data_IF_559696270822
#
_entry.id   IF_559696270822
#
_cell.length_a   1.000
_cell.length_b   1.000
_cell.length_c   1.000
_cell.angle_alpha   90.00
_cell.angle_beta   90.00
_cell.angle_gamma   90.00
#
_symmetry.space_group_name_H-M   'P 1'
#
loop_
_entity.id
_entity.type
_entity.pdbx_description
1 polymer ?
#
# COMPACT_ATOMS: atom_id res chain seq x y z
N UNK A 1 18.18 33.13 15.20
CA UNK A 1 17.27 33.67 14.20
C UNK A 1 17.17 33.06 12.68
N UNK A 2 16.65 32.06 12.53
CA UNK A 2 15.70 31.03 11.65
C UNK A 2 14.67 31.36 12.50
N UNK A 3 14.67 30.05 13.68
CA UNK A 3 13.75 29.75 14.95
C UNK A 3 13.08 30.79 15.18
N UNK A 4 13.22 32.01 15.60
CA UNK A 4 12.40 33.49 15.86
C UNK A 4 12.03 34.19 15.11
N UNK A 5 11.62 33.46 13.29
CA UNK A 5 11.35 34.10 12.55
C UNK A 5 9.87 33.52 12.25
N UNK A 6 9.89 32.02 12.81
CA UNK A 6 8.57 31.31 12.89
C UNK A 6 7.60 31.88 14.02
N UNK A 7 8.06 32.39 15.27
CA UNK A 7 7.16 32.73 16.11
C UNK A 7 6.43 34.44 15.57
N UNK A 8 7.21 34.63 14.64
CA UNK A 8 6.83 36.44 14.15
C UNK A 8 5.37 35.87 12.98
N UNK A 9 5.25 34.94 12.53
CA UNK A 9 4.26 34.54 11.28
C UNK A 9 2.65 34.00 12.11
N UNK A 10 1.64 35.42 12.10
CA UNK A 10 0.48 35.16 12.88
C UNK A 10 -0.07 33.67 12.22
N UNK A 11 -0.87 32.76 12.74
CA UNK A 11 -1.61 31.65 12.12
C UNK A 11 -2.34 31.73 11.77
N UNK A 12 -2.88 33.26 11.03
CA UNK A 12 -4.27 33.60 10.34
C UNK A 12 -3.27 33.56 9.07
N UNK A 13 -2.00 33.71 8.41
CA UNK A 13 -1.39 33.87 7.57
C UNK A 13 -1.05 32.73 6.79
N UNK A 14 -0.26 31.78 7.95
CA UNK A 14 -0.26 30.21 7.51
C UNK A 14 -1.58 29.35 7.00
N UNK A 15 -2.44 29.52 7.22
CA UNK A 15 -4.18 29.37 7.48
C UNK A 15 -4.45 30.01 6.17
N UNK A 16 -4.09 30.70 5.67
CA UNK A 16 -4.36 31.47 4.57
C UNK A 16 -3.45 30.94 4.00
N UNK A 17 -2.24 31.22 3.68
CA UNK A 17 -1.12 30.42 2.73
C UNK A 17 -1.61 29.00 2.38
N UNK A 18 -1.91 28.43 3.49
CA UNK A 18 -2.38 26.76 3.39
C UNK A 18 -3.74 26.55 2.55
N UNK A 19 -4.61 27.56 2.68
CA UNK A 19 -5.97 27.57 2.39
C UNK A 19 -5.77 27.91 0.52
N UNK A 20 -4.88 28.78 0.15
CA UNK A 20 -4.33 28.97 -1.07
C UNK A 20 -4.08 27.30 -1.86
N UNK A 21 -2.94 27.11 -0.86
CA UNK A 21 -2.30 25.89 -1.59
C UNK A 21 -3.52 24.80 -1.87
N UNK A 22 -4.04 24.65 -0.89
CA UNK A 22 -4.86 23.17 -0.66
C UNK A 22 -5.87 23.43 -1.79
N UNK A 23 -5.98 24.25 -2.46
CA UNK A 23 -7.48 24.81 -2.95
C UNK A 23 -8.72 24.64 -2.57
N UNK A 24 -8.98 25.01 -1.25
CA UNK A 24 -10.04 24.40 -0.40
C UNK A 24 -11.41 25.24 -0.54
N UNK A 25 -10.75 26.27 -1.13
CA UNK A 25 -12.12 27.50 -1.46
C UNK A 25 -13.47 26.47 -2.41
N UNK A 26 -12.78 25.38 -3.79
CA UNK A 26 -13.68 24.55 -4.57
C UNK A 26 -13.83 23.37 -3.79
N UNK A 27 -13.84 22.95 -2.97
CA UNK A 27 -14.72 21.60 -1.96
C UNK A 27 -15.66 21.16 -2.46
N UNK A 28 -16.23 21.63 -4.00
CA UNK A 28 -16.70 20.34 -4.42
C UNK A 28 -16.38 18.84 -4.49
N UNK A 29 -16.77 18.03 -3.57
CA UNK A 29 -16.62 16.90 -3.68
C UNK A 29 -16.58 16.04 -4.81
N UNK A 30 -15.27 15.56 -5.15
CA UNK A 30 -15.00 14.58 -5.81
C UNK A 30 -15.83 13.28 -5.38
N UNK A 31 -17.08 12.77 -5.86
CA UNK A 31 -17.69 12.26 -5.49
C UNK A 31 -18.12 11.70 -7.06
N UNK A 32 -17.88 10.35 -7.29
CA UNK A 32 -17.60 10.17 -8.46
C UNK A 32 -16.90 10.16 -9.88
N UNK A 33 -16.13 9.48 -9.99
CA UNK A 33 -15.69 9.08 -11.32
C UNK A 33 -17.25 9.61 -12.51
N UNK A 34 -17.42 10.70 -12.36
CA UNK A 34 -18.44 12.08 -13.53
C UNK A 34 -17.75 11.62 -14.24
N UNK A 35 -19.00 11.37 -15.20
CA UNK A 35 -18.52 11.56 -17.02
C UNK A 35 -18.48 13.34 -17.45
N UNK A 36 -18.53 13.79 -16.39
CA UNK A 36 -17.65 15.45 -16.44
C UNK A 36 -16.35 15.44 -16.28
N UNK A 37 -15.54 14.60 -15.81
CA UNK A 37 -14.54 14.58 -15.28
C UNK A 37 -13.40 14.26 -16.73
N UNK A 38 -14.32 13.12 -17.24
CA UNK A 38 -14.00 12.46 -18.10
C UNK A 38 -13.84 13.05 -19.30
N UNK A 39 -15.10 13.99 -19.72
CA UNK A 39 -14.94 14.85 -20.78
C UNK A 39 -14.18 15.89 -20.91
N UNK A 40 -13.80 17.06 -19.43
CA UNK A 40 -13.01 17.78 -19.33
C UNK A 40 -11.77 17.27 -19.70
N UNK A 41 -11.34 15.68 -19.04
CA UNK A 41 -9.80 15.20 -19.75
C UNK A 41 -9.61 15.19 -21.13
N UNK A 42 -10.75 14.57 -21.75
CA UNK A 42 -11.06 14.52 -23.00
C UNK A 42 -10.58 15.58 -24.18
N UNK A 43 -11.22 16.88 -23.79
CA UNK A 43 -11.36 18.59 -24.12
C UNK A 43 -9.66 18.55 -23.74
N UNK A 44 -9.30 18.70 -22.89
CA UNK A 44 -7.66 19.02 -22.36
C UNK A 44 -6.95 18.00 -23.49
N UNK A 45 -7.30 16.69 -23.47
CA UNK A 45 -5.92 15.84 -24.44
C UNK A 45 -5.96 16.41 -26.04
N UNK A 46 -7.67 16.32 -26.49
CA UNK A 46 -7.74 17.02 -27.49
C UNK A 46 -6.68 18.42 -27.78
N UNK A 47 -6.34 19.13 -26.61
CA UNK A 47 -5.85 20.19 -27.26
C UNK A 47 -4.52 20.54 -26.60
N UNK A 48 -3.53 19.06 -26.21
CA UNK A 48 -2.32 18.98 -26.21
C UNK A 48 -2.33 18.79 -27.57
N UNK A 49 -3.02 17.98 -28.45
CA UNK A 49 -2.73 17.19 -30.06
C UNK A 49 -1.55 16.12 -29.68
N UNK A 50 -1.41 15.08 -28.30
CA UNK A 50 -0.64 14.43 -28.21
C UNK A 50 -0.95 13.28 -28.57
N UNK A 51 -1.86 12.93 -28.78
CA UNK A 51 -2.21 11.54 -29.71
C UNK A 51 -3.19 11.65 -30.52
N UNK A 52 -3.09 11.13 -31.76
CA UNK A 52 -4.35 10.83 -33.09
C UNK A 52 -4.76 9.32 -33.31
N UNK A 53 -3.97 8.53 -32.17
CA UNK A 53 -4.44 6.89 -32.29
C UNK A 53 -4.85 6.29 -31.23
N UNK A 54 -5.62 6.92 -30.42
CA UNK A 54 -6.67 6.54 -29.20
C UNK A 54 -8.13 7.05 -29.71
N UNK A 55 -8.58 5.93 -29.19
CA UNK A 55 -10.19 6.57 -28.94
C UNK A 55 -10.98 6.60 -27.64
N UNK A 56 -12.03 7.20 -27.58
CA UNK A 56 -12.68 7.59 -26.31
C UNK A 56 -12.78 5.91 -25.41
N UNK A 57 -13.15 4.63 -25.82
CA UNK A 57 -13.00 3.99 -24.82
C UNK A 57 -11.91 3.36 -24.33
N UNK A 58 -10.69 3.65 -25.08
CA UNK A 58 -8.97 3.29 -24.78
C UNK A 58 -9.11 4.23 -23.36
N UNK A 59 -9.22 6.07 -23.77
CA UNK A 59 -9.39 6.68 -22.37
C UNK A 59 -10.16 6.14 -21.40
N UNK A 60 -11.80 5.83 -21.26
CA UNK A 60 -12.62 4.66 -20.76
C UNK A 60 -11.98 4.15 -19.88
N UNK A 61 -11.21 2.93 -20.69
CA UNK A 61 -10.47 2.20 -20.03
C UNK A 61 -9.07 2.58 -19.07
N UNK A 62 -8.31 3.03 -19.56
CA UNK A 62 -7.37 3.86 -18.61
C UNK A 62 -7.86 4.49 -17.26
N UNK A 63 -9.09 5.02 -17.17
CA UNK A 63 -9.41 5.99 -16.53
C UNK A 63 -9.74 5.26 -15.86
N UNK A 64 -10.40 4.07 -16.03
CA UNK A 64 -11.10 3.26 -14.98
C UNK A 64 -10.40 1.83 -14.56
N UNK A 65 -8.78 1.80 -15.20
CA UNK A 65 -8.42 0.75 -14.83
C UNK A 65 -8.02 0.42 -13.21
N UNK A 66 -7.90 1.02 -12.44
CA UNK A 66 -7.80 0.73 -10.64
C UNK A 66 -9.20 0.59 -10.67
N UNK A 67 -10.17 1.27 -10.83
CA UNK A 67 -11.63 1.37 -10.58
C UNK A 67 -11.95 -0.34 -9.62
N UNK A 68 -11.81 -1.06 -10.16
CA UNK A 68 -11.90 -2.78 -9.72
C UNK A 68 -10.62 -3.18 -8.85
N UNK A 69 -9.62 -2.16 -8.64
CA UNK A 69 -8.47 -2.52 -7.77
C UNK A 69 -8.69 -2.50 -6.05
N UNK A 70 -9.26 -3.64 -5.65
CA UNK A 70 -9.28 -3.63 -4.11
C UNK A 70 -8.58 -2.73 -3.30
N UNK A 71 -7.20 -2.32 -3.58
CA UNK A 71 -6.16 -1.51 -2.56
C UNK A 71 -6.53 0.07 -3.20
N UNK A 72 -7.09 0.25 -4.16
CA UNK A 72 -7.71 1.61 -4.50
C UNK A 72 -9.13 2.07 -4.32
N UNK A 73 -10.09 1.45 -4.05
CA UNK A 73 -11.42 1.35 -3.66
C UNK A 73 -11.78 2.66 -2.87
N UNK A 74 -12.63 3.46 -3.48
CA UNK A 74 -12.97 4.50 -2.68
C UNK A 74 -14.03 4.27 -1.45
N UNK A 75 -13.60 4.24 0.21
CA UNK A 75 -14.47 3.33 0.94
C UNK A 75 -14.75 4.94 1.81
N UNK A 76 -16.27 4.84 2.25
CA UNK A 76 -16.68 5.48 3.02
C UNK A 76 -15.72 5.45 4.69
N UNK A 77 -15.54 6.24 5.15
CA UNK A 77 -15.33 5.98 7.04
C UNK A 77 -15.79 5.08 7.58
N UNK A 78 -17.38 4.65 7.13
CA UNK A 78 -18.01 3.14 8.05
C UNK A 78 -17.36 2.17 7.63
N UNK A 79 -17.40 2.06 6.12
CA UNK A 79 -16.85 1.04 5.49
C UNK A 79 -15.34 0.59 5.81
N UNK A 80 -14.49 1.64 5.92
CA UNK A 80 -13.20 1.72 6.25
C UNK A 80 -13.53 0.88 7.98
N UNK A 81 -13.82 1.05 8.83
CA UNK A 81 -14.04 0.56 10.22
C UNK A 81 -14.41 -1.04 9.85
N UNK A 82 -15.31 -0.82 9.11
CA UNK A 82 -16.05 -2.07 9.19
C UNK A 82 -14.36 -2.84 8.80
N UNK A 83 -13.93 -2.82 7.72
CA UNK A 83 -12.94 -4.12 6.76
C UNK A 83 -11.91 -4.01 8.12
N UNK A 84 -11.55 -3.08 8.69
CA UNK A 84 -10.37 -3.14 9.87
C UNK A 84 -10.97 -4.49 11.12
N UNK A 85 -12.03 -3.89 11.20
CA UNK A 85 -12.51 -4.96 12.31
C UNK A 85 -12.28 -6.61 11.88
N UNK A 86 -13.39 -6.75 10.37
CA UNK A 86 -13.44 -8.32 9.78
C UNK A 86 -11.61 -8.45 10.20
N UNK A 87 -10.47 -7.72 9.21
CA UNK A 87 -9.12 -8.05 9.48
C UNK A 87 -9.06 -9.20 11.03
N UNK A 88 -9.08 -8.06 11.61
CA UNK A 88 -8.83 -8.36 13.44
C UNK A 88 -9.35 -9.64 13.70
N UNK A 89 -10.48 -10.18 13.58
CA UNK A 89 -11.59 -11.18 13.73
C UNK A 89 -10.81 -12.24 13.44
N UNK A 90 -10.24 -12.16 11.77
CA UNK A 90 -9.81 -12.92 10.98
C UNK A 90 -8.12 -13.66 11.48
N UNK A 91 -8.20 -12.53 11.68
CA UNK A 91 -6.20 -12.58 12.37
C UNK A 91 -6.50 -13.19 13.83
N UNK A 92 -7.61 -12.77 14.41
CA UNK A 92 -7.87 -14.14 16.23
C UNK A 92 -8.11 -15.29 15.76
N UNK A 93 -8.59 -15.89 15.00
CA UNK A 93 -8.82 -17.40 14.47
C UNK A 93 -7.79 -17.58 13.73
N UNK A 94 -5.90 -17.03 13.44
CA UNK A 94 -5.01 -17.45 13.23
C UNK A 94 -4.27 -17.53 14.38
N UNK A 95 -4.06 -17.01 15.35
CA UNK A 95 -3.40 -17.01 16.27
C UNK A 95 -3.38 -18.35 17.36
N UNK A 96 -4.81 -18.88 17.34
CA UNK A 96 -5.17 -20.06 18.20
C UNK A 96 -4.81 -21.47 18.04
N UNK A 97 -3.60 -21.51 17.16
CA UNK A 97 -2.99 -22.71 16.65
C UNK A 97 -1.28 -23.07 16.75
N UNK A 98 -1.04 -22.14 17.74
CA UNK A 98 0.28 -22.25 18.35
C UNK A 98 0.42 -22.56 19.73
N UNK A 99 -0.08 -23.80 20.41
CA UNK A 99 0.70 -24.29 21.82
C UNK A 99 0.16 -25.44 21.57
N UNK A 100 0.94 -26.24 21.16
CA UNK A 100 1.10 -27.88 21.27
C UNK A 100 2.65 -28.33 21.23
N UNK A 101 3.19 -28.13 22.35
CA UNK A 101 4.96 -28.72 22.82
C UNK A 101 5.13 -30.36 22.34
N UNK A 102 5.14 -30.86 20.98
CA UNK A 102 5.36 -32.53 20.75
C UNK A 102 6.76 -32.33 20.34
N UNK A 103 7.60 -33.27 21.40
CA UNK A 103 9.23 -33.59 21.44
C UNK A 103 8.83 -34.69 20.45
N UNK A 104 9.39 -34.17 19.03
CA UNK A 104 9.39 -35.28 18.32
C UNK A 104 10.70 -34.44 17.14
N UNK A 105 11.67 -34.84 17.44
CA UNK A 105 12.93 -34.96 16.48
C UNK A 105 12.85 -33.45 15.22
N UNK A 106 12.75 -32.43 15.73
CA UNK A 106 12.29 -31.05 14.94
C UNK A 106 13.90 -31.25 13.93
N UNK A 107 13.46 -31.74 12.53
CA UNK A 107 13.97 -31.05 11.12
C UNK A 107 13.31 -29.64 11.25
N UNK A 108 13.10 -28.93 11.89
CA UNK A 108 13.06 -27.47 12.17
C UNK A 108 12.49 -26.77 11.02
N UNK A 109 13.45 -27.24 9.80
CA UNK A 109 13.47 -26.00 8.80
C UNK A 109 14.14 -25.08 8.76
N UNK A 110 14.80 -24.78 7.65
CA UNK A 110 15.94 -23.55 7.76
C UNK A 110 14.73 -22.28 8.95
N UNK A 111 15.42 -21.78 9.38
CA UNK A 111 15.10 -20.33 10.22
C UNK A 111 14.30 -19.34 8.68
N UNK A 112 13.27 -18.36 9.06
CA UNK A 112 12.83 -17.46 8.30
C UNK A 112 13.96 -16.54 7.76
N UNK A 113 15.31 -16.32 8.40
CA UNK A 113 16.40 -15.59 7.96
C UNK A 113 16.89 -16.70 6.93
N UNK A 114 17.49 -17.91 7.46
CA UNK A 114 17.98 -18.84 6.99
C UNK A 114 16.94 -18.86 5.10
N UNK A 115 15.86 -19.00 5.23
CA UNK A 115 15.04 -19.19 3.93
C UNK A 115 15.10 -18.27 3.23
N UNK A 116 15.00 -16.75 3.93
CA UNK A 116 15.41 -15.27 2.97
C UNK A 116 17.12 -14.94 2.33
N UNK A 117 17.70 -15.54 3.38
CA UNK A 117 19.55 -15.84 2.49
C UNK A 117 19.47 -16.81 1.52
N UNK A 118 18.61 -17.85 1.27
CA UNK A 118 19.09 -18.40 0.17
C UNK A 118 17.98 -18.23 -1.08
N UNK A 119 17.00 -17.16 -0.92
CA UNK A 119 15.99 -17.05 -1.80
C UNK A 119 16.26 -16.07 -2.40
N UNK A 120 17.43 -15.10 -1.88
CA UNK A 120 18.21 -13.44 -2.18
C UNK A 120 19.14 -14.81 -3.01
N UNK A 121 20.05 -15.10 -2.32
CA UNK A 121 21.36 -16.09 -3.43
C UNK A 121 20.59 -16.77 -4.62
N UNK A 122 19.63 -17.76 -4.49
CA UNK A 122 18.92 -18.34 -5.44
C UNK A 122 18.43 -16.95 -6.80
N UNK A 123 18.09 -15.80 -6.64
CA UNK A 123 17.56 -14.87 -7.01
C UNK A 123 18.60 -14.25 -7.64
N UNK A 124 19.56 -13.90 -7.14
CA UNK A 124 21.24 -13.69 -7.76
C UNK A 124 21.72 -14.37 -8.56
N UNK A 125 21.07 -15.82 -8.37
CA UNK A 125 21.64 -16.73 -9.27
C UNK A 125 21.20 -16.64 -10.58
N UNK A 126 20.05 -16.99 -10.95
CA UNK A 126 18.76 -16.98 -11.38
C UNK A 126 18.98 -15.74 -12.75
N UNK A 127 18.79 -14.50 -11.85
CA UNK A 127 19.46 -13.20 -12.78
C UNK A 127 20.33 -13.71 -14.45
N UNK A 128 21.45 -14.51 -13.44
CA UNK A 128 22.65 -14.69 -14.24
C UNK A 128 22.42 -15.30 -15.26
N UNK A 129 21.22 -16.30 -15.20
CA UNK A 129 21.22 -17.57 -16.51
C UNK A 129 20.64 -16.97 -17.26
N UNK A 130 21.18 -17.48 -18.91
CA UNK A 130 20.44 -17.19 -19.82
C UNK A 130 18.88 -17.74 -20.25
N UNK A 131 18.61 -18.26 -19.60
CA UNK A 131 17.40 -19.05 -19.62
C UNK A 131 16.69 -18.67 -18.66
N UNK A 132 16.65 -17.17 -18.23
CA UNK A 132 16.17 -15.95 -16.76
C UNK A 132 14.85 -15.30 -17.85
N UNK A 133 13.52 -16.66 -17.24
CA UNK A 133 12.70 -15.68 -17.90
C UNK A 133 11.89 -14.55 -16.70
N UNK A 134 11.68 -13.48 -17.78
CA UNK A 134 10.75 -12.66 -16.73
C UNK A 134 9.68 -13.06 -15.45
N UNK A 135 8.96 -13.74 -16.15
CA UNK A 135 7.37 -14.01 -15.37
C UNK A 135 8.27 -15.86 -14.02
N UNK A 136 9.14 -16.31 -14.60
CA UNK A 136 9.93 -16.87 -13.43
C UNK A 136 10.56 -16.38 -12.45
N UNK A 137 11.18 -14.92 -13.20
CA UNK A 137 11.67 -14.27 -11.83
C UNK A 137 10.84 -13.24 -11.17
N UNK A 138 9.85 -12.89 -11.82
CA UNK A 138 8.53 -12.22 -10.78
C UNK A 138 8.09 -13.09 -9.20
N UNK A 139 7.64 -14.37 -9.70
CA UNK A 139 7.47 -15.75 -8.96
C UNK A 139 8.43 -15.74 -8.01
N UNK A 140 9.54 -15.80 -8.16
CA UNK A 140 10.82 -15.87 -6.92
C UNK A 140 10.62 -15.04 -6.43
N UNK A 141 10.68 -13.68 -6.66
CA UNK A 141 10.61 -12.35 -5.98
C UNK A 141 9.30 -12.73 -5.01
N UNK A 142 8.34 -12.70 -5.80
CA UNK A 142 7.23 -13.10 -4.50
C UNK A 142 6.96 -13.73 -3.45
N UNK A 143 7.75 -15.01 -4.07
CA UNK A 143 8.39 -16.29 -2.69
C UNK A 143 9.54 -15.34 -1.47
N UNK A 144 10.47 -14.64 -1.99
CA UNK A 144 11.36 -13.85 -1.37
C UNK A 144 10.23 -12.71 -0.21
N UNK A 145 9.22 -12.08 -1.08
CA UNK A 145 8.39 -11.00 -0.12
C UNK A 145 7.77 -11.86 0.88
N UNK A 146 7.31 -13.13 0.42
CA UNK A 146 6.21 -13.78 1.13
C UNK A 146 7.42 -14.20 2.73
N UNK A 147 8.26 -14.13 2.60
CA UNK A 147 9.27 -14.82 3.54
C UNK A 147 10.25 -13.57 4.61
N UNK A 148 9.95 -12.67 3.80
CA UNK A 148 10.12 -10.96 4.59
C UNK A 148 9.48 -10.42 5.38
N UNK A 149 8.14 -11.17 4.59
CA UNK A 149 7.03 -10.84 5.75
C UNK A 149 6.74 -11.29 7.15
N UNK A 150 6.87 -13.24 6.76
CA UNK A 150 6.59 -13.74 8.08
C UNK A 150 7.96 -13.41 8.87
N UNK A 151 9.25 -13.16 8.50
CA UNK A 151 10.29 -12.47 8.87
C UNK A 151 9.79 -11.20 9.92
N UNK A 152 8.73 -10.41 9.25
CA UNK A 152 8.63 -9.02 10.22
C UNK A 152 7.62 -9.19 10.57
N UNK A 153 6.58 -10.09 10.78
CA UNK A 153 5.21 -10.33 11.59
C UNK A 153 5.89 -11.25 13.30
N UNK A 154 6.77 -11.70 13.22
CA UNK A 154 7.21 -11.82 14.82
C UNK A 154 8.31 -10.69 15.48
N UNK A 155 7.87 -9.24 14.65
CA UNK A 155 8.51 -7.96 14.99
C UNK A 155 7.61 -7.73 15.05
N UNK A 156 6.57 -7.35 15.45
CA UNK A 156 5.29 -6.62 15.79
C UNK A 156 5.55 -5.89 16.70
N UNK A 157 5.99 -4.39 16.73
CA UNK A 157 5.93 -3.48 17.92
C UNK A 157 4.67 -3.78 19.00
N UNK A 158 5.19 -4.22 19.99
CA UNK A 158 4.19 -4.91 21.32
C UNK A 158 3.06 -3.58 21.35
N UNK A 159 1.69 -3.76 21.62
CA UNK A 159 0.89 -2.77 21.94
C UNK A 159 1.38 -2.10 23.36
N UNK A 160 1.52 -0.83 23.70
CA UNK A 160 1.85 -0.19 24.56
C UNK A 160 1.21 -0.41 25.69
N UNK A 161 0.22 -1.35 25.73
CA UNK A 161 -0.46 -1.95 26.80
C UNK A 161 0.36 -2.82 27.61
N UNK A 162 0.90 -4.02 26.55
CA UNK A 162 1.97 -4.41 27.34
C UNK A 162 3.16 -4.30 27.83
N UNK A 163 3.67 -3.11 28.02
CA UNK A 163 4.06 -1.80 29.00
C UNK A 163 3.85 -1.43 30.34
N UNK A 164 2.22 -1.87 30.28
CA UNK A 164 1.96 -1.32 31.90
C UNK A 164 1.58 -2.64 32.46
N UNK A 165 2.22 -2.64 33.73
CA UNK A 165 1.40 -3.44 35.29
C UNK A 165 0.66 -2.70 35.47
N UNK A 166 0.07 -3.76 35.77
CA UNK A 166 -1.11 -3.33 37.38
C UNK A 166 -1.11 -3.08 38.19
N UNK A 167 -0.32 -2.13 38.64
CA UNK A 167 -0.43 -2.53 40.20
C UNK A 167 -1.50 -2.33 40.86
#
# INVERSE_FOLDING_TARGET
>A
MAVDAWDLIEKKTLNKAWNRVLNRENENLITNTDDSILEDINELMLKIQICQDYDEDDMKEWITCDSNDQGFQIMSDDKIVENILQINEQQEMQEDQTEENIDMENDAGPSHDEALQALETALKWFQKQTESDTVSLLQLKRIRDIAAIKRKSGLRQMTITKYFKRN
#
